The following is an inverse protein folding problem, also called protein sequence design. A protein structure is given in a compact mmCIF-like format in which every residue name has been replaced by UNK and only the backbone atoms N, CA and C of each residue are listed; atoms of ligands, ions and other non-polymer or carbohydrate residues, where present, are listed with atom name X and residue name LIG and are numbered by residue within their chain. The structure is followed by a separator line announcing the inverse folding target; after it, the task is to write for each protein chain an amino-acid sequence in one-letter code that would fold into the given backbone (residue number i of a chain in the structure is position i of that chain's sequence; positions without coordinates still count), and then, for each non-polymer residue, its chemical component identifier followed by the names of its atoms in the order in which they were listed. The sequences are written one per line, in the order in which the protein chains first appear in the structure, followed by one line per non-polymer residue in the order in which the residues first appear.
data_IF_188565144480
#
_entry.id   IF_188565144480
#
_cell.length_a   1.000
_cell.length_b   1.000
_cell.length_c   1.000
_cell.angle_alpha   90.00
_cell.angle_beta   90.00
_cell.angle_gamma   90.00
#
_symmetry.space_group_name_H-M   'P 1'
#
loop_
_entity.id
_entity.type
_entity.pdbx_description
1 polymer ?
#
# COMPACT_ATOMS: atom_id res chain seq x y z
N UNK A 1 -27.28 -16.28 -18.32
CA UNK A 1 -27.50 -16.67 -17.10
C UNK A 1 -28.85 -15.95 -16.94
N UNK A 2 -29.64 -16.77 -16.29
CA UNK A 2 -30.79 -17.03 -15.88
C UNK A 2 -30.98 -17.31 -14.27
N UNK A 3 -32.29 -16.52 -13.77
CA UNK A 3 -32.53 -16.96 -12.85
C UNK A 3 -32.54 -18.78 -12.30
N UNK A 4 -33.35 -19.43 -13.49
CA UNK A 4 -33.05 -20.98 -13.95
C UNK A 4 -31.39 -21.32 -13.52
N UNK A 5 -30.67 -20.72 -13.94
CA UNK A 5 -29.36 -21.23 -13.86
C UNK A 5 -28.39 -21.01 -12.42
N UNK A 6 -28.88 -20.16 -11.39
CA UNK A 6 -28.01 -19.97 -10.14
C UNK A 6 -28.47 -20.85 -9.06
N UNK A 7 -27.38 -21.89 -8.83
CA UNK A 7 -27.34 -22.61 -7.72
C UNK A 7 -27.16 -22.35 -6.41
N UNK A 8 -26.96 -20.71 -6.11
CA UNK A 8 -26.69 -19.85 -4.75
C UNK A 8 -26.57 -18.39 -4.96
N UNK A 9 -26.60 -17.88 -3.92
CA UNK A 9 -26.03 -16.54 -3.63
C UNK A 9 -25.80 -16.74 -2.31
N UNK A 10 -24.37 -15.77 -2.29
CA UNK A 10 -24.35 -15.10 -1.09
C UNK A 10 -23.60 -13.70 -1.21
N UNK A 11 -24.12 -12.83 -0.62
CA UNK A 11 -23.98 -11.35 -0.82
C UNK A 11 -23.78 -11.22 0.74
N UNK A 12 -22.39 -10.42 0.61
CA UNK A 12 -21.64 -9.57 1.52
C UNK A 12 -21.88 -8.41 1.28
N UNK A 13 -22.23 -7.46 2.45
CA UNK A 13 -22.33 -6.16 2.13
C UNK A 13 -21.20 -5.20 3.14
N UNK A 14 -20.82 -4.08 3.04
CA UNK A 14 -20.26 -3.16 4.09
C UNK A 14 -20.19 -3.81 5.59
N UNK A 15 -21.12 -3.95 5.89
CA UNK A 15 -22.63 -4.04 7.34
C UNK A 15 -21.45 -5.34 7.72
N UNK A 16 -21.40 -6.48 6.60
CA UNK A 16 -20.44 -7.74 7.25
C UNK A 16 -18.99 -7.47 7.46
N UNK A 17 -18.39 -6.57 7.14
CA UNK A 17 -17.12 -6.04 7.54
C UNK A 17 -16.92 -5.73 8.72
N UNK A 18 -17.88 -4.73 9.37
CA UNK A 18 -18.43 -4.60 10.73
C UNK A 18 -18.31 -5.85 11.87
N UNK A 19 -18.32 -7.22 11.02
CA UNK A 19 -18.48 -8.22 11.95
C UNK A 19 -17.26 -8.75 12.51
N UNK A 20 -16.05 -8.47 11.64
CA UNK A 20 -14.67 -8.95 11.34
C UNK A 20 -13.89 -7.82 12.50
N UNK A 21 -13.32 -8.56 13.17
CA UNK A 21 -12.35 -8.02 14.56
C UNK A 21 -11.51 -6.69 13.94
N UNK A 22 -10.91 -7.42 12.43
CA UNK A 22 -10.27 -6.57 12.31
C UNK A 22 -10.27 -5.16 11.51
N UNK A 23 -11.36 -5.06 11.09
CA UNK A 23 -12.29 -3.92 10.40
C UNK A 23 -13.46 -2.91 10.78
N UNK A 24 -13.66 -4.20 12.28
CA UNK A 24 -14.53 -3.10 12.96
C UNK A 24 -14.15 -1.50 13.62
N UNK A 25 -14.88 -0.54 14.02
CA UNK A 25 -16.15 -0.65 14.04
C UNK A 25 -16.92 -0.06 12.47
N UNK A 26 -15.95 0.13 11.20
CA UNK A 26 -16.77 1.00 10.11
C UNK A 26 -16.50 -0.07 9.11
N UNK A 27 -15.99 -1.00 9.26
CA UNK A 27 -16.01 -2.35 7.90
C UNK A 27 -15.10 -1.68 6.42
N UNK A 28 -14.37 -0.61 7.18
CA UNK A 28 -13.00 -0.04 5.74
C UNK A 28 -12.23 -1.10 5.67
N UNK A 29 -12.92 -1.86 4.22
CA UNK A 29 -11.80 -2.96 4.19
C UNK A 29 -10.09 -3.00 3.70
N UNK A 30 -10.05 -1.83 3.09
CA UNK A 30 -8.90 -1.42 3.13
C UNK A 30 -7.69 -0.60 4.51
N UNK A 31 -8.48 -0.98 5.71
CA UNK A 31 -7.94 -0.88 7.21
C UNK A 31 -8.49 0.99 7.70
N UNK A 32 -7.83 1.89 6.95
CA UNK A 32 -8.01 3.35 6.72
C UNK A 32 -7.98 4.29 6.24
N UNK A 33 -8.66 5.15 6.08
CA UNK A 33 -8.89 6.56 5.11
C UNK A 33 -7.54 6.64 3.84
N UNK A 34 -7.81 7.25 2.92
CA UNK A 34 -7.04 7.44 2.00
C UNK A 34 -6.94 9.30 1.78
N UNK A 35 -6.82 9.90 3.20
CA UNK A 35 -7.23 11.39 2.73
C UNK A 35 -5.49 11.79 2.44
N UNK A 36 -5.56 12.76 1.99
CA UNK A 36 -4.30 13.82 1.55
C UNK A 36 -2.89 13.29 2.29
N UNK A 37 -3.36 13.46 3.99
CA UNK A 37 -2.14 12.53 4.71
C UNK A 37 -2.01 11.12 5.03
N UNK A 38 -2.86 10.68 4.65
CA UNK A 38 -2.70 8.85 4.53
C UNK A 38 -2.81 8.41 3.47
N UNK A 39 -1.76 8.87 2.45
CA UNK A 39 -1.46 8.48 1.19
C UNK A 39 0.08 8.26 0.99
N UNK A 40 0.47 7.42 0.29
CA UNK A 40 2.03 6.48 -0.32
C UNK A 40 2.87 6.52 1.47
N UNK A 41 4.16 7.27 1.39
CA UNK A 41 4.62 7.23 2.45
C UNK A 41 4.12 8.19 3.54
N UNK A 42 3.44 8.30 3.48
CA UNK A 42 2.63 9.29 4.96
C UNK A 42 1.76 8.19 5.51
N UNK A 43 1.51 6.94 4.87
CA UNK A 43 0.58 5.95 5.59
C UNK A 43 1.41 5.27 6.81
N UNK A 44 0.83 5.02 7.70
CA UNK A 44 -1.07 5.17 8.34
C UNK A 44 -1.06 6.88 8.74
N UNK A 45 0.12 7.57 9.09
CA UNK A 45 -0.10 8.83 9.46
C UNK A 45 1.03 9.11 9.78
N UNK A 46 1.58 10.40 9.32
CA UNK A 46 3.05 10.51 9.30
C UNK A 46 3.71 10.39 10.67
N UNK A 47 3.38 10.60 11.49
CA UNK A 47 4.39 9.62 12.69
C UNK A 47 4.77 8.43 12.88
N UNK A 48 3.73 7.55 12.25
CA UNK A 48 3.94 6.02 12.15
C UNK A 48 4.66 5.60 11.04
N UNK A 49 5.07 6.63 9.70
CA UNK A 49 5.23 6.23 8.11
C UNK A 49 6.82 5.45 8.19
N UNK A 50 7.52 5.90 9.76
CA UNK A 50 8.28 4.95 9.52
C UNK A 50 8.37 3.77 10.46
N UNK A 51 7.35 2.84 10.60
CA UNK A 51 6.86 1.59 10.94
C UNK A 51 7.39 1.70 12.81
N UNK A 52 8.01 2.47 13.15
CA UNK A 52 8.53 2.52 14.58
C UNK A 52 7.20 3.11 15.23
N UNK A 53 7.31 2.53 16.15
CA UNK A 53 5.72 2.87 17.49
C UNK A 53 7.04 3.51 18.78
N UNK A 54 5.53 4.00 19.40
CA UNK A 54 6.72 4.88 20.74
C UNK A 54 6.74 3.42 21.47
N UNK A 55 6.71 2.75 21.66
CA UNK A 55 7.41 1.48 22.39
C UNK A 55 8.56 0.90 21.66
N UNK A 56 9.47 1.41 22.99
CA UNK A 56 11.40 0.85 21.39
C UNK A 56 11.16 -1.05 21.45
N UNK A 57 11.48 -0.69 20.31
CA UNK A 57 11.83 -2.21 19.25
C UNK A 57 10.55 -2.58 19.50
N UNK A 58 9.52 -2.57 19.43
CA UNK A 58 7.90 -2.47 18.50
C UNK A 58 7.83 -1.79 17.51
N UNK A 59 7.55 -2.28 16.46
CA UNK A 59 6.95 -1.79 14.99
C UNK A 59 5.84 -2.28 14.52
N UNK A 60 5.52 -1.51 14.01
CA UNK A 60 4.16 -1.94 13.01
C UNK A 60 4.05 -1.80 11.84
N UNK A 61 3.39 -3.16 11.30
CA UNK A 61 3.00 -2.85 9.67
C UNK A 61 1.81 -3.52 9.22
N UNK A 62 1.40 -3.50 8.10
CA UNK A 62 0.05 -4.04 7.50
C UNK A 62 -0.46 -3.36 6.27
N UNK A 63 -1.88 -3.81 6.10
CA UNK A 63 -2.27 -2.88 4.72
C UNK A 63 -2.67 -1.51 5.15
N UNK A 64 -2.54 -0.99 6.03
CA UNK A 64 -2.18 0.68 6.76
C UNK A 64 -1.00 1.16 6.36
N UNK A 65 -0.06 0.72 6.02
CA UNK A 65 1.34 1.07 5.81
C UNK A 65 1.23 1.12 4.37
N UNK A 66 1.90 1.93 3.64
CA UNK A 66 2.94 1.46 2.18
C UNK A 66 2.97 0.26 1.97
N UNK A 67 2.53 -0.07 0.71
CA UNK A 67 1.86 0.40 -0.32
C UNK A 67 0.48 0.97 -0.49
N UNK A 68 -0.45 0.63 0.93
CA UNK A 68 -1.78 0.79 1.16
C UNK A 68 -2.24 -0.48 1.09
N UNK A 69 -3.58 -0.66 1.12
CA UNK A 69 -4.07 -2.34 1.44
C UNK A 69 -3.87 -2.90 0.18
N UNK A 70 -3.20 -3.86 0.36
CA UNK A 70 -2.98 -4.89 -0.85
C UNK A 70 -2.86 -6.29 -0.21
N UNK A 71 -2.94 -7.30 -1.05
CA UNK A 71 -2.37 -8.78 -0.35
C UNK A 71 -0.93 -9.42 -0.91
N UNK A 72 -0.13 -8.78 -0.24
CA UNK A 72 1.31 -9.17 -0.73
C UNK A 72 2.57 -8.77 0.74
N UNK A 73 3.65 -8.86 0.48
CA UNK A 73 4.23 -8.89 1.72
C UNK A 73 5.03 -7.24 1.44
N UNK A 74 5.01 -6.40 0.61
CA UNK A 74 5.63 -5.06 0.53
C UNK A 74 5.93 -4.05 1.61
N UNK A 75 4.31 -3.87 2.59
CA UNK A 75 4.74 -2.92 3.42
C UNK A 75 5.72 -3.44 4.91
N UNK A 76 5.52 -4.91 4.73
CA UNK A 76 6.56 -5.87 5.83
C UNK A 76 7.89 -5.98 5.40
N UNK A 77 8.25 -5.68 4.14
CA UNK A 77 9.57 -5.41 3.70
C UNK A 77 10.23 -4.01 3.91
N UNK A 78 9.73 -3.10 3.54
CA UNK A 78 9.53 -1.60 4.04
C UNK A 78 9.97 -1.75 5.87
N UNK A 79 9.01 -2.57 6.29
CA UNK A 79 8.96 -2.49 7.79
C UNK A 79 10.77 -3.59 8.06
N UNK A 80 11.19 -4.67 7.52
CA UNK A 80 11.73 -5.34 7.60
C UNK A 80 13.44 -4.18 7.68
N UNK A 81 13.11 -3.38 6.38
CA UNK A 81 14.57 -2.43 6.00
C UNK A 81 14.70 -1.69 7.46
N UNK A 82 13.78 -1.40 8.10
CA UNK A 82 13.88 -0.72 9.30
C UNK A 82 14.31 -1.13 10.52
N UNK A 83 13.50 -2.30 10.47
CA UNK A 83 13.97 -3.25 11.78
C UNK A 83 15.46 -3.40 11.72
N UNK A 84 16.43 -3.66 10.22
CA UNK A 84 17.12 -4.60 9.94
C UNK A 84 18.19 -2.95 10.78
N UNK A 85 17.96 -1.68 10.24
CA UNK A 85 18.54 -0.55 10.17
C UNK A 85 18.91 -0.30 11.69
N UNK A 86 17.93 -0.62 12.59
CA UNK A 86 17.86 -0.08 13.36
C UNK A 86 18.79 -0.95 15.07
N UNK A 87 18.67 -2.34 14.43
CA UNK A 87 19.15 -3.65 15.23
C UNK A 87 20.64 -3.59 14.97
N UNK A 88 21.12 -3.39 13.34
CA UNK A 88 22.35 -3.62 12.51
C UNK A 88 22.19 -5.19 11.92
N UNK A 89 21.12 -5.27 11.57
CA UNK A 89 21.07 -6.84 11.15
C UNK A 89 21.51 -6.62 9.77
N UNK A 90 21.23 -7.68 8.95
CA UNK A 90 21.91 -8.06 7.61
C UNK A 90 20.91 -7.40 6.16
N UNK A 91 21.63 -6.75 5.67
CA UNK A 91 20.61 -5.96 4.87
C UNK A 91 20.74 -6.86 3.48
N UNK A 92 19.87 -7.42 2.87
CA UNK A 92 20.19 -8.64 2.24
C UNK A 92 20.31 -7.47 0.69
N UNK A 93 19.67 -6.09 0.48
CA UNK A 93 19.58 -4.86 -0.62
C UNK A 93 20.85 -4.68 -0.53
N UNK A 94 21.64 -4.76 -0.11
CA UNK A 94 23.25 -4.23 -0.26
C UNK A 94 23.99 -5.21 -0.30
N UNK A 95 24.18 -6.42 0.30
CA UNK A 95 24.44 -7.51 -0.36
C UNK A 95 24.85 -7.51 -1.95
N UNK A 96 26.08 -7.75 -2.25
CA UNK A 96 26.75 -7.63 -3.94
C UNK A 96 26.02 -8.78 -4.85
N UNK A 97 25.45 -8.69 -5.50
CA UNK A 97 24.21 -9.41 -6.28
C UNK A 97 23.08 -9.52 -5.81
N UNK A 98 22.65 -9.33 -4.84
CA UNK A 98 21.21 -9.14 -4.22
C UNK A 98 21.00 -7.96 -3.81
N UNK A 99 21.27 -7.03 -4.68
CA UNK A 99 21.00 -5.51 -4.57
C UNK A 99 19.23 -5.00 -5.14
N UNK A 100 18.37 -4.70 -4.67
CA UNK A 100 17.29 -4.50 -5.41
C UNK A 100 17.62 -4.23 -7.05
N UNK A 101 17.13 -4.99 -7.93
CA UNK A 101 17.13 -4.50 -9.17
C UNK A 101 16.49 -3.08 -9.41
N UNK A 102 17.60 -2.28 -9.48
CA UNK A 102 17.49 -1.09 -10.44
C UNK A 102 16.50 -1.07 -11.55
N UNK A 103 15.67 -1.81 -11.99
CA UNK A 103 15.35 -1.95 -13.15
C UNK A 103 14.02 -1.90 -12.75
N UNK A 104 12.88 -2.09 -11.81
CA UNK A 104 11.37 -2.16 -11.93
C UNK A 104 10.95 -0.60 -11.50
N UNK A 105 11.42 0.10 -10.72
CA UNK A 105 11.27 1.50 -10.06
C UNK A 105 11.84 2.04 -11.33
N UNK A 106 13.00 2.38 -12.15
CA UNK A 106 13.43 2.88 -13.13
C UNK A 106 12.73 2.55 -14.52
N UNK A 107 12.45 1.66 -14.77
CA UNK A 107 11.45 0.71 -16.05
C UNK A 107 10.45 1.69 -15.65
N UNK A 108 9.42 1.32 -14.51
CA UNK A 108 8.25 2.32 -14.31
C UNK A 108 8.95 4.23 -14.38
N UNK A 109 9.41 4.61 -14.03
CA UNK A 109 10.27 6.10 -14.25
C UNK A 109 10.18 6.05 -15.64
N UNK A 110 10.66 5.19 -16.40
CA UNK A 110 11.10 5.10 -18.06
C UNK A 110 9.74 4.91 -18.51
N UNK A 111 8.75 4.33 -18.51
CA UNK A 111 7.34 3.95 -19.01
C UNK A 111 6.58 5.36 -18.40
N UNK A 112 6.70 6.10 -17.38
CA UNK A 112 6.13 7.10 -16.96
C UNK A 112 6.26 8.36 -17.87
N UNK A 113 7.35 8.38 -17.58
CA UNK A 113 8.16 9.25 -18.73
C UNK A 113 7.35 9.46 -20.28
N UNK A 114 7.97 7.82 -20.90
CA UNK A 114 6.77 8.01 -22.18
C UNK A 114 5.69 7.70 -22.47
N UNK A 115 4.93 7.74 -21.18
CA UNK A 115 3.51 7.95 -21.72
C UNK A 115 3.31 9.66 -21.40
N UNK A 116 3.74 9.93 -20.43
CA UNK A 116 3.62 11.57 -20.37
C UNK A 116 4.20 12.24 -21.54
N UNK A 117 5.19 11.87 -22.49
CA UNK A 117 5.79 12.47 -23.36
C UNK A 117 4.91 11.92 -24.60
N UNK A 118 3.78 11.18 -25.06
CA UNK A 118 2.77 10.62 -25.97
C UNK A 118 1.40 11.10 -25.42
N UNK A 119 1.18 11.59 -24.28
CA UNK A 119 -0.11 12.30 -24.13
C UNK A 119 -0.22 13.84 -24.47
N UNK A 120 -0.64 14.00 -25.31
CA UNK A 120 -1.14 15.33 -25.33
C UNK A 120 -2.35 16.04 -24.77
N UNK A 121 -1.58 17.34 -24.04
CA UNK A 121 -2.16 18.32 -22.79
C UNK A 121 -3.75 18.54 -23.64
N UNK A 122 -4.57 17.77 -22.54
CA UNK A 122 -5.89 18.41 -22.56
C UNK A 122 -6.26 19.70 -21.85
N UNK A 123 -6.13 20.87 -22.55
CA UNK A 123 -6.73 22.18 -22.12
C UNK A 123 -7.95 22.42 -22.20
N UNK A 124 -9.25 21.48 -21.81
CA UNK A 124 -10.44 21.62 -22.09
C UNK A 124 -11.12 22.67 -21.08
N UNK A 125 -10.03 22.10 -19.86
CA UNK A 125 -10.50 22.76 -18.70
C UNK A 125 -9.81 24.43 -18.50
N UNK A 126 -9.62 24.67 -19.00
CA UNK A 126 -8.54 26.11 -19.49
C UNK A 126 -9.77 27.18 -20.14
N UNK A 127 -10.67 26.62 -21.14
CA UNK A 127 -11.51 27.52 -21.97
C UNK A 127 -12.55 28.04 -20.77
N UNK A 128 -12.70 28.48 -19.39
CA UNK A 128 -13.71 28.90 -18.44
C UNK A 128 -12.75 30.46 -17.65
#
# INVERSE_FOLDING_TARGET
MTWDNIIGVDTNSPYDHMRMKNLGPNGAMAGIDRVPFQVNEHRPTPELANYRTPIPNLYATGGCWHVGSNAGATESYNCYKIIATDLGLGKPWEEKGKEEPDSLVEQQRKIRKKVQSLAKPNYTYRKR
#
